data_IF_083733323068
#
_entry.id   IF_083733323068
#
_cell.length_a   1.000
_cell.length_b   1.000
_cell.length_c   1.000
_cell.angle_alpha   90.00
_cell.angle_beta   90.00
_cell.angle_gamma   90.00
#
_symmetry.space_group_name_H-M   'P 1'
#
loop_
_entity.id
_entity.type
_entity.pdbx_description
1 polymer ?
#
# COMPACT_ATOMS: atom_id res chain seq x y z
N UNK A 1 -1.57 -13.77 -17.71
CA UNK A 1 -2.66 -12.85 -17.73
C UNK A 1 -2.87 -12.68 -16.07
N UNK A 2 -2.05 -11.90 -14.90
CA UNK A 2 -2.27 -12.10 -13.83
C UNK A 2 -3.77 -12.17 -13.37
N UNK A 3 -3.77 -12.69 -12.26
CA UNK A 3 -5.33 -12.60 -11.79
C UNK A 3 -5.26 -11.73 -10.83
N UNK A 4 -5.53 -10.69 -10.45
CA UNK A 4 -5.87 -9.40 -10.31
C UNK A 4 -7.01 -9.16 -9.31
N UNK A 5 -7.00 -9.36 -7.97
CA UNK A 5 -7.57 -8.91 -6.58
C UNK A 5 -7.66 -7.81 -5.84
N UNK A 6 -9.01 -7.53 -6.16
CA UNK A 6 -9.17 -5.69 -5.85
C UNK A 6 -10.21 -5.99 -4.40
N UNK A 7 -9.91 -5.03 -3.32
CA UNK A 7 -10.32 -5.10 -2.07
C UNK A 7 -10.82 -3.76 -1.81
N UNK A 8 -11.77 -3.10 -1.51
CA UNK A 8 -12.44 -1.85 -0.84
C UNK A 8 -13.21 -1.63 0.09
N UNK A 9 -13.26 -0.83 0.67
CA UNK A 9 -14.51 -0.67 1.08
C UNK A 9 -15.89 -0.24 0.03
N UNK A 10 -15.50 0.90 -0.53
CA UNK A 10 -16.51 1.70 -1.77
C UNK A 10 -15.77 1.28 -3.08
N UNK A 11 -16.30 0.78 -3.65
CA UNK A 11 -16.31 0.70 -5.22
C UNK A 11 -15.98 1.86 -5.72
N UNK A 12 -14.19 2.10 -5.76
CA UNK A 12 -13.77 3.04 -6.42
C UNK A 12 -12.79 2.69 -7.73
N UNK A 13 -11.99 1.71 -7.55
CA UNK A 13 -11.13 1.70 -8.76
C UNK A 13 -11.48 1.06 -9.85
N UNK A 14 -11.23 1.40 -10.91
CA UNK A 14 -11.25 0.85 -12.30
C UNK A 14 -10.77 0.05 -12.59
N UNK A 15 -10.70 -1.34 -12.48
CA UNK A 15 -9.73 -2.21 -13.78
C UNK A 15 -10.10 -2.80 -14.59
N UNK A 16 -9.20 -2.70 -15.61
CA UNK A 16 -9.50 -3.15 -17.00
C UNK A 16 -9.01 -4.31 -17.24
N UNK A 17 -8.21 -5.23 -16.06
CA UNK A 17 -7.87 -6.48 -16.49
C UNK A 17 -9.26 -7.64 -16.74
N UNK A 18 -9.06 -8.63 -17.76
CA UNK A 18 -10.02 -9.43 -17.81
C UNK A 18 -10.52 -10.49 -16.77
N UNK A 19 -9.35 -10.85 -16.03
CA UNK A 19 -8.99 -11.52 -15.00
C UNK A 19 -8.94 -10.87 -13.41
N UNK A 20 -9.87 -10.01 -13.67
CA UNK A 20 -10.43 -9.38 -11.83
C UNK A 20 -10.88 -9.54 -10.95
N UNK A 21 -10.95 -9.66 -10.09
CA UNK A 21 -12.14 -10.18 -9.14
C UNK A 21 -11.91 -8.59 -7.98
N UNK A 22 -13.39 -8.20 -7.59
CA UNK A 22 -13.51 -7.44 -7.15
C UNK A 22 -14.05 -8.12 -5.97
N UNK A 23 -13.97 -7.54 -4.77
CA UNK A 23 -14.66 -7.91 -3.46
C UNK A 23 -14.43 -6.75 -2.49
N UNK A 24 -15.51 -6.51 -1.60
CA UNK A 24 -15.67 -5.13 -0.85
C UNK A 24 -16.42 -5.68 0.82
N UNK A 25 -15.93 -4.64 1.79
CA UNK A 25 -16.12 -4.87 2.68
C UNK A 25 -17.57 -4.87 3.02
N UNK A 26 -18.59 -5.20 4.31
CA UNK A 26 -19.72 -5.27 4.60
C UNK A 26 -19.42 -5.20 5.91
N UNK A 27 -20.87 -4.78 6.50
CA UNK A 27 -21.33 -5.08 7.74
C UNK A 27 -20.61 -6.05 9.06
N UNK A 28 -20.62 -6.97 8.19
CA UNK A 28 -20.38 -9.04 8.94
C UNK A 28 -18.91 -9.26 8.09
N UNK A 29 -18.30 -8.04 7.21
CA UNK A 29 -16.83 -8.90 6.69
C UNK A 29 -16.12 -7.92 6.94
N UNK A 30 -15.19 -7.31 7.78
CA UNK A 30 -13.92 -6.58 7.64
C UNK A 30 -13.07 -6.93 6.28
N UNK A 31 -11.52 -6.00 6.18
CA UNK A 31 -10.82 -5.88 5.43
C UNK A 31 -10.05 -7.00 5.67
N UNK A 32 -9.64 -7.62 6.94
CA UNK A 32 -8.41 -8.68 6.90
C UNK A 32 -9.42 -9.75 6.97
N UNK A 33 -10.36 -9.97 7.15
CA UNK A 33 -10.99 -10.96 6.57
C UNK A 33 -11.05 -11.15 5.29
N UNK A 34 -11.63 -10.46 4.62
CA UNK A 34 -11.01 -10.52 2.97
C UNK A 34 -9.99 -10.61 2.37
N UNK A 35 -9.30 -10.28 2.81
CA UNK A 35 -7.62 -10.52 2.66
C UNK A 35 -7.01 -11.98 2.67
N UNK A 36 -7.19 -12.25 4.24
CA UNK A 36 -7.56 -13.71 4.59
C UNK A 36 -8.32 -14.89 3.43
N UNK A 37 -9.35 -14.49 2.67
CA UNK A 37 -10.01 -15.07 2.06
C UNK A 37 -9.14 -15.13 0.53
N UNK A 38 -8.95 -13.88 -0.02
CA UNK A 38 -7.76 -13.81 -1.18
C UNK A 38 -7.36 -14.38 -1.12
N UNK A 39 -6.50 -15.38 -0.25
CA UNK A 39 -5.43 -16.51 -0.52
C UNK A 39 -5.89 -17.61 -0.92
N UNK A 40 -7.02 -17.65 -0.97
CA UNK A 40 -7.90 -19.28 -1.78
C UNK A 40 -8.34 -18.85 -3.21
N UNK A 41 -8.27 -17.67 -3.44
CA UNK A 41 -8.28 -17.15 -4.76
C UNK A 41 -7.26 -17.42 -6.05
N UNK A 42 -6.35 -17.35 -5.55
CA UNK A 42 -4.83 -17.58 -6.05
C UNK A 42 -4.82 -16.15 -6.37
N UNK A 43 -4.41 -15.35 -6.27
CA UNK A 43 -4.45 -14.42 -6.80
C UNK A 43 -2.90 -13.99 -7.09
N UNK A 44 -2.47 -13.01 -8.02
CA UNK A 44 -1.32 -12.63 -8.73
C UNK A 44 -0.71 -11.85 -8.22
N UNK A 45 -1.79 -10.39 -8.38
CA UNK A 45 -1.65 -9.49 -7.41
C UNK A 45 -2.72 -9.27 -6.69
N UNK A 46 -2.55 -8.52 -5.16
CA UNK A 46 -3.91 -8.00 -3.97
C UNK A 46 -3.46 -6.37 -3.94
N UNK A 47 -4.51 -6.12 -4.90
CA UNK A 47 -5.24 -4.45 -4.71
C UNK A 47 -5.89 -4.22 -3.43
N UNK A 48 -5.61 -3.52 -2.53
CA UNK A 48 -6.20 -3.00 -1.55
C UNK A 48 -6.82 -1.33 -1.76
N UNK A 49 -7.74 -0.79 -1.73
CA UNK A 49 -8.09 0.48 -1.82
C UNK A 49 -7.36 1.56 -0.89
N UNK A 50 -7.42 1.35 0.25
CA UNK A 50 -7.04 1.71 1.28
C UNK A 50 -6.32 0.49 2.65
N UNK A 51 -5.52 1.25 3.26
CA UNK A 51 -5.30 0.58 4.61
C UNK A 51 -5.30 1.61 6.12
N UNK A 52 -6.10 1.11 7.03
CA UNK A 52 -6.52 2.15 7.72
C UNK A 52 -6.33 1.64 9.07
N UNK A 53 -6.15 0.22 9.53
CA UNK A 53 -6.13 -0.29 10.21
C UNK A 53 -5.06 -1.53 10.68
N UNK A 54 -5.30 -2.61 11.43
CA UNK A 54 -4.69 -3.80 11.98
C UNK A 54 -4.54 -4.79 10.55
N UNK A 55 -5.77 -4.56 9.50
CA UNK A 55 -5.48 -5.14 8.17
C UNK A 55 -3.97 -5.03 7.27
N UNK A 56 -3.53 -3.92 7.34
CA UNK A 56 -2.68 -3.68 6.98
C UNK A 56 -1.30 -4.56 7.16
N UNK A 57 -1.03 -5.52 8.48
CA UNK A 57 -0.52 -6.30 8.81
C UNK A 57 -0.51 -7.56 7.83
N UNK A 58 -1.73 -7.95 7.77
CA UNK A 58 -1.91 -9.25 6.55
C UNK A 58 -2.13 -9.23 5.30
N UNK A 59 -2.02 -7.71 5.14
CA UNK A 59 -1.81 -7.39 3.19
C UNK A 59 -0.01 -7.52 3.14
N UNK A 60 0.38 -7.07 4.24
CA UNK A 60 1.99 -6.50 4.24
C UNK A 60 2.30 -8.58 4.09
N UNK A 61 2.22 -9.03 4.97
CA UNK A 61 2.52 -10.81 4.70
C UNK A 61 1.98 -11.24 3.56
N UNK A 62 1.04 -10.80 3.20
CA UNK A 62 0.51 -11.63 1.87
C UNK A 62 1.44 -11.12 0.52
N UNK A 63 1.72 -9.75 0.40
CA UNK A 63 3.12 -9.48 -0.27
C UNK A 63 4.14 -9.96 -0.35
N UNK A 64 4.96 -10.53 0.85
CA UNK A 64 6.03 -10.84 1.32
C UNK A 64 6.29 -12.12 1.30
N UNK A 65 4.86 -13.18 0.98
CA UNK A 65 4.84 -14.45 0.85
C UNK A 65 4.42 -15.07 -0.81
N UNK A 66 4.33 -14.28 -1.98
CA UNK A 66 4.84 -14.65 -3.02
C UNK A 66 3.71 -13.94 -3.88
N UNK A 67 2.87 -13.07 -3.11
CA UNK A 67 1.88 -12.18 -4.17
C UNK A 67 2.87 -11.05 -4.32
N UNK A 68 3.64 -10.73 -5.25
CA UNK A 68 4.44 -9.65 -5.29
C UNK A 68 3.34 -8.70 -6.17
N UNK A 69 4.08 -6.85 -6.23
CA UNK A 69 3.53 -5.99 -6.87
C UNK A 69 1.79 -5.65 -6.90
N UNK A 70 1.72 -5.51 -5.81
CA UNK A 70 0.05 -4.92 -5.28
C UNK A 70 0.30 -3.59 -4.84
N UNK A 71 -0.66 -2.58 -4.62
CA UNK A 71 -0.70 -1.65 -4.34
C UNK A 71 -1.88 -0.91 -3.26
N UNK A 72 -1.18 -0.36 -2.36
CA UNK A 72 -2.68 0.23 -1.53
C UNK A 72 -2.25 1.16 -1.56
N UNK A 73 -3.49 2.72 -0.80
CA UNK A 73 -3.03 3.66 -0.29
C UNK A 73 -2.97 3.76 1.02
N UNK A 74 -2.27 4.84 1.59
CA UNK A 74 -2.38 5.00 3.22
C UNK A 74 -2.60 6.61 3.28
N UNK A 75 -3.11 7.17 4.46
CA UNK A 75 -3.13 8.59 4.96
C UNK A 75 -1.94 9.09 5.01
N UNK A 76 -1.26 9.70 5.38
CA UNK A 76 0.30 10.41 5.28
C UNK A 76 0.53 11.46 4.40
N UNK A 77 1.83 12.30 5.10
CA UNK A 77 1.99 13.61 4.84
C UNK A 77 2.97 13.66 3.53
N UNK A 78 3.99 12.41 3.80
CA UNK A 78 4.99 12.25 2.96
C UNK A 78 4.97 10.64 2.94
N UNK A 79 6.24 10.38 1.81
CA UNK A 79 6.33 9.18 1.62
C UNK A 79 7.13 8.11 3.17
N UNK A 80 8.03 9.30 3.85
CA UNK A 80 8.49 8.48 5.04
C UNK A 80 7.52 8.25 5.75
N UNK A 81 6.61 9.14 6.15
CA UNK A 81 5.54 9.39 6.88
C UNK A 81 4.53 7.69 6.88
N UNK A 82 4.57 7.41 5.45
CA UNK A 82 3.80 6.61 5.30
C UNK A 82 3.97 5.18 5.71
N UNK A 83 5.79 5.18 5.55
CA UNK A 83 6.18 3.81 6.28
C UNK A 83 5.53 3.83 7.95
N UNK A 84 6.03 5.16 8.59
CA UNK A 84 5.59 5.24 9.78
C UNK A 84 3.90 4.58 10.46
N UNK A 85 3.61 5.18 9.26
CA UNK A 85 1.88 4.88 9.45
C UNK A 85 1.58 3.62 9.44
N UNK A 86 2.24 2.65 8.34
CA UNK A 86 2.31 1.24 8.05
C UNK A 86 2.51 0.10 9.65
N UNK A 87 3.35 0.68 10.50
CA UNK A 87 3.81 0.72 11.84
C UNK A 87 3.33 0.85 12.66
N UNK A 88 2.38 1.67 12.70
CA UNK A 88 1.14 2.18 13.72
C UNK A 88 0.18 1.46 13.95
N UNK A 89 -0.41 1.19 11.90
CA UNK A 89 -1.26 0.33 12.12
C UNK A 89 -0.90 -1.35 11.96
N UNK A 90 0.31 -1.65 11.84
CA UNK A 90 0.68 -3.38 11.83
C UNK A 90 0.65 -3.21 13.88
N UNK A 91 0.40 -2.36 14.44
CA UNK A 91 0.85 -2.40 16.41
C UNK A 91 -0.84 -2.31 16.27
N UNK A 92 -1.58 -2.12 16.13
CA UNK A 92 -2.95 -2.63 16.52
C UNK A 92 -3.50 -3.66 16.60
N UNK A 93 -2.72 -4.67 16.12
CA UNK A 93 -2.47 -6.75 16.00
C UNK A 93 -1.63 -6.84 16.62
N UNK A 94 -0.14 -6.18 16.50
CA UNK A 94 1.37 -7.03 17.13
C UNK A 94 1.89 -6.29 18.08
N UNK A 95 2.40 -6.95 18.67
CA UNK A 95 2.86 -6.66 19.98
C UNK A 95 4.37 -6.44 19.49
N UNK A 96 5.03 -7.30 17.98
CA UNK A 96 6.56 -7.32 17.59
C UNK A 96 6.76 -6.56 16.98
N UNK A 97 7.84 -5.50 16.83
CA UNK A 97 8.24 -4.71 15.79
C UNK A 97 8.11 -4.94 14.18
N UNK A 98 7.59 -4.75 13.50
CA UNK A 98 6.96 -4.82 12.38
C UNK A 98 7.66 -4.42 10.97
N UNK A 99 9.09 -3.57 11.21
CA UNK A 99 9.68 -2.86 9.97
C UNK A 99 10.58 -3.15 9.45
N UNK A 100 10.90 -4.36 9.73
CA UNK A 100 11.70 -5.43 8.60
C UNK A 100 10.55 -5.86 7.55
N UNK A 101 9.55 -6.11 8.44
CA UNK A 101 8.52 -6.86 7.11
C UNK A 101 7.91 -6.03 6.35
N UNK A 102 7.54 -4.37 6.81
CA UNK A 102 7.33 -3.60 6.21
C UNK A 102 8.71 -2.89 5.01
N UNK A 103 9.78 -2.44 5.24
CA UNK A 103 11.16 -2.74 4.63
C UNK A 103 10.99 -3.71 3.61
N UNK A 104 10.50 -5.27 3.53
CA UNK A 104 10.68 -6.48 2.65
C UNK A 104 9.83 -6.47 1.83
N UNK A 105 8.10 -5.83 2.05
CA UNK A 105 6.95 -6.21 1.44
C UNK A 105 7.00 -4.34 0.80
N UNK A 106 7.31 -3.34 1.12
CA UNK A 106 6.97 -2.06 0.16
C UNK A 106 8.60 -2.08 -0.73
N UNK A 107 8.16 -1.80 -1.93
CA UNK A 107 9.43 -1.41 -3.11
C UNK A 107 9.31 -0.06 -3.20
N UNK A 108 7.86 0.49 -3.09
CA UNK A 108 7.91 1.90 -3.86
C UNK A 108 6.82 2.53 -2.73
N UNK A 109 7.00 4.03 -2.66
CA UNK A 109 5.93 4.95 -1.79
C UNK A 109 5.68 6.00 -2.87
N UNK A 110 4.90 6.31 -3.42
CA UNK A 110 4.40 7.34 -3.63
C UNK A 110 3.78 8.42 -3.20
N UNK A 111 4.22 9.60 -2.91
CA UNK A 111 3.31 10.72 -2.11
C UNK A 111 2.88 11.70 -3.26
N UNK A 112 1.66 11.52 -2.72
CA UNK A 112 0.53 12.72 -3.63
C UNK A 112 -0.26 13.50 -2.92
N UNK A 113 -0.22 14.90 -3.35
CA UNK A 113 -0.41 16.18 -2.78
C UNK A 113 -1.54 17.22 -3.73
N UNK A 114 -2.13 17.21 -3.06
CA UNK A 114 -3.32 18.84 -4.15
C UNK A 114 -2.54 20.05 -4.48
N UNK A 115 -2.48 20.01 -5.54
CA UNK A 115 -1.89 21.27 -6.08
C UNK A 115 -2.91 22.22 -7.16
N UNK A 116 -3.15 23.35 -6.71
CA UNK A 116 -4.51 23.86 -7.46
C UNK A 116 -5.95 23.23 -7.13
N UNK A 117 -6.31 22.69 -8.70
CA UNK A 117 -7.20 22.07 -8.69
C UNK A 117 -7.70 20.52 -8.64
N UNK A 118 -5.84 19.87 -9.43
CA UNK A 118 -5.52 18.80 -9.15
C UNK A 118 -5.07 18.12 -8.40
N UNK A 119 -4.21 16.98 -8.61
CA UNK A 119 -3.08 16.44 -7.35
C UNK A 119 -1.48 16.19 -8.37
N UNK A 120 -0.62 16.26 -7.64
CA UNK A 120 0.51 16.10 -7.81
C UNK A 120 0.77 14.75 -7.47
N UNK A 121 2.00 14.24 -8.31
CA UNK A 121 2.82 13.51 -7.34
C UNK A 121 4.22 14.20 -6.92
N UNK A 122 3.96 13.97 -5.58
CA UNK A 122 5.43 15.27 -4.55
C UNK A 122 6.48 14.46 -4.46
N UNK A 123 6.91 13.17 -4.14
CA UNK A 123 8.02 12.51 -3.80
C UNK A 123 7.80 11.17 -3.98
N UNK A 124 8.70 10.65 -4.92
CA UNK A 124 8.73 8.82 -4.85
C UNK A 124 9.92 8.39 -4.43
N UNK A 125 9.94 7.93 -3.46
CA UNK A 125 11.33 6.44 -2.53
C UNK A 125 11.05 5.51 -3.37
N UNK A 126 12.13 4.71 -3.46
CA UNK A 126 12.35 3.22 -3.66
C UNK A 126 12.83 2.96 -2.53
N UNK A 127 12.22 1.78 -2.03
CA UNK A 127 12.68 0.96 -0.12
C UNK A 127 13.49 -0.22 -0.41
N UNK A 128 14.46 -0.38 0.25
CA UNK A 128 15.44 -1.11 -0.17
C UNK A 128 15.54 -1.98 1.11
N UNK A 129 14.78 -1.74 1.94
CA UNK A 129 14.45 -2.67 3.39
C UNK A 129 14.65 -1.65 4.83
N UNK A 130 14.68 -2.48 5.83
CA UNK A 130 14.96 -1.97 6.87
C UNK A 130 16.28 -2.89 7.51
N UNK A 131 17.29 -1.67 8.11
CA UNK A 131 18.47 -2.07 8.53
C UNK A 131 19.01 -1.04 9.80
N UNK A 132 19.39 -1.76 10.72
CA UNK A 132 20.01 -0.61 11.90
C UNK A 132 18.67 -0.75 12.79
N UNK A 133 18.20 0.63 12.31
CA UNK A 133 16.97 1.12 13.13
C UNK A 133 15.92 2.68 12.11
N UNK A 134 16.54 2.05 10.33
CA UNK A 134 16.12 3.11 9.74
C UNK A 134 15.91 1.93 8.56
N UNK A 135 14.62 2.92 7.67
CA UNK A 135 14.42 2.26 6.32
C UNK A 135 15.32 2.89 5.51
N UNK A 136 16.21 1.67 5.07
CA UNK A 136 16.75 2.18 3.33
C UNK A 136 16.13 2.40 2.75
N UNK A 137 16.34 3.86 2.42
CA UNK A 137 15.36 4.40 1.04
C UNK A 137 16.27 5.23 -0.40
N UNK A 138 15.83 5.22 -1.15
CA UNK A 138 16.37 6.05 -2.58
C UNK A 138 15.15 7.11 -2.97
N UNK A 139 15.74 8.42 -2.81
CA UNK A 139 14.75 9.34 -3.99
C UNK A 139 14.81 9.15 -5.34
N UNK A 140 13.56 8.18 -6.07
CA UNK A 140 13.42 8.12 -7.43
C UNK A 140 13.14 9.68 -8.36
N UNK A 141 12.15 10.47 -7.78
CA UNK A 141 11.90 11.87 -7.95
C UNK A 141 11.66 12.31 -7.17
N UNK A 142 11.94 13.85 -6.87
CA UNK A 142 11.53 15.08 -5.89
C UNK A 142 10.88 15.56 -6.94
N UNK A 143 9.59 16.53 -7.29
CA UNK A 143 9.26 17.17 -7.85
C UNK A 143 9.32 18.66 -7.23
N UNK A 144 10.85 19.52 -7.50
CA UNK A 144 10.98 21.00 -6.90
C UNK A 144 9.52 21.59 -7.24
N UNK A 145 9.11 22.65 -6.58
CA UNK A 145 8.04 23.73 -7.10
C UNK A 145 8.57 24.66 -8.31
N UNK A 146 9.65 24.61 -8.37
CA UNK A 146 10.13 25.21 -9.44
C UNK A 146 9.64 24.90 -10.77
N UNK A 147 9.41 24.69 -11.39
CA UNK A 147 9.01 24.08 -12.62
C UNK A 147 7.16 24.72 -13.41
N UNK A 148 6.85 25.82 -12.42
CA UNK A 148 5.70 26.43 -12.89
C UNK A 148 6.24 27.88 -13.46
N UNK A 149 7.12 28.30 -13.52
CA UNK A 149 7.27 29.16 -14.33
C UNK A 149 8.12 29.54 -16.06
N UNK A 150 6.94 28.86 -16.83
CA UNK A 150 7.23 29.51 -17.99
C UNK A 150 5.99 29.53 -18.68
#
# INVERSE_FOLDING_TARGET
DDRMVILEDTAEIRCAAENAVCLHTSDTIDMARLLKSTMRLRPDRIIVGEVRDGAALTLLKAWNTGHPGGVTTVHSNTAMSALRRLEQLTAEVSQQPMQAVIGEAVDLVISIERAGRGRRVREVINVEGFSGSRYQTEHYAQIDEDIHAA
#
